data_IF_853932407442
#
_entry.id   IF_853932407442
#
_cell.length_a   1.000
_cell.length_b   1.000
_cell.length_c   1.000
_cell.angle_alpha   90.00
_cell.angle_beta   90.00
_cell.angle_gamma   90.00
#
_symmetry.space_group_name_H-M   'P 1'
#
loop_
_entity.id
_entity.type
_entity.pdbx_description
1 polymer ?
#
# COMPACT_ATOMS: atom_id res chain seq x y z
N UNK A 1 0.17 61.32 -4.90
CA UNK A 1 0.77 60.03 -5.88
C UNK A 1 1.43 59.03 -5.76
N UNK A 2 0.78 57.81 -5.29
CA UNK A 2 1.95 56.87 -5.42
C UNK A 2 2.23 56.03 -6.10
N UNK A 3 3.70 55.85 -6.75
CA UNK A 3 4.24 55.35 -7.48
C UNK A 3 4.44 54.13 -7.13
N UNK A 4 3.96 52.97 -8.10
CA UNK A 4 3.65 51.29 -7.61
C UNK A 4 5.61 50.98 -8.36
N UNK A 5 6.79 50.13 -7.02
CA UNK A 5 7.82 50.00 -6.85
C UNK A 5 8.01 48.99 -8.36
N UNK A 6 7.05 48.48 -8.69
CA UNK A 6 7.53 47.16 -10.12
C UNK A 6 7.04 48.43 -10.98
N UNK A 7 7.49 49.20 -11.67
CA UNK A 7 7.57 49.71 -13.08
C UNK A 7 8.71 50.75 -13.17
N UNK A 8 9.77 50.52 -12.73
CA UNK A 8 10.36 50.62 -12.87
C UNK A 8 11.20 50.11 -13.78
N UNK A 9 11.32 50.64 -15.13
CA UNK A 9 12.18 49.76 -16.40
C UNK A 9 13.22 50.23 -16.01
N UNK A 10 13.99 49.19 -15.89
CA UNK A 10 15.41 49.26 -15.59
C UNK A 10 16.04 48.74 -16.85
N UNK A 11 16.28 49.04 -18.34
CA UNK A 11 17.02 48.31 -18.80
C UNK A 11 18.72 48.44 -18.56
N UNK A 12 19.13 47.85 -17.90
CA UNK A 12 20.84 47.97 -17.38
C UNK A 12 21.41 46.60 -16.87
N UNK A 13 21.97 45.89 -17.49
CA UNK A 13 23.34 44.95 -16.93
C UNK A 13 22.44 44.06 -15.79
N UNK A 14 22.42 43.34 -15.88
CA UNK A 14 21.60 41.89 -15.45
C UNK A 14 23.01 41.06 -14.93
N UNK A 15 23.89 41.43 -13.87
CA UNK A 15 24.79 40.93 -13.18
C UNK A 15 24.27 39.54 -13.05
N UNK A 16 24.54 38.97 -13.44
CA UNK A 16 24.46 36.98 -13.39
C UNK A 16 24.91 36.93 -11.88
N UNK A 17 24.96 37.32 -11.36
CA UNK A 17 25.47 36.34 -9.94
C UNK A 17 24.89 34.95 -9.93
N UNK A 18 25.96 33.59 -9.81
CA UNK A 18 25.81 32.67 -10.15
C UNK A 18 24.59 32.05 -8.26
N UNK A 19 24.40 33.07 -7.43
CA UNK A 19 23.65 32.92 -6.52
C UNK A 19 22.57 33.06 -6.62
N UNK A 20 21.67 32.24 -5.79
CA UNK A 20 20.34 32.41 -5.48
C UNK A 20 19.71 33.63 -4.69
N UNK A 21 18.84 34.11 -4.63
CA UNK A 21 18.04 35.60 -4.23
C UNK A 21 18.52 35.01 -2.90
N UNK A 22 18.84 35.28 -1.48
CA UNK A 22 18.76 34.90 -0.02
C UNK A 22 16.98 35.49 0.20
N UNK A 23 16.56 34.41 1.11
CA UNK A 23 14.88 34.87 1.77
C UNK A 23 14.93 35.54 3.00
N UNK A 24 14.86 36.47 3.52
CA UNK A 24 14.58 37.21 4.59
C UNK A 24 13.42 36.82 5.23
N UNK A 25 13.43 36.84 6.34
CA UNK A 25 12.48 36.33 7.42
C UNK A 25 11.77 37.52 8.31
N UNK A 26 10.92 38.12 8.17
CA UNK A 26 10.67 39.04 9.28
C UNK A 26 10.09 38.76 10.57
N UNK A 27 9.89 37.41 10.68
CA UNK A 27 8.83 36.67 11.78
C UNK A 27 9.58 37.04 13.37
N UNK A 28 8.56 37.55 13.89
CA UNK A 28 8.83 37.98 15.73
C UNK A 28 8.43 36.20 16.31
N UNK A 29 7.96 35.84 15.78
CA UNK A 29 7.59 34.26 16.58
C UNK A 29 8.39 33.59 15.65
N UNK A 30 8.95 32.47 15.85
CA UNK A 30 9.62 31.13 15.35
C UNK A 30 8.79 29.97 15.72
N UNK A 31 9.16 29.72 14.58
CA UNK A 31 8.29 28.30 13.83
C UNK A 31 8.71 26.81 14.77
N UNK A 32 8.16 26.38 15.99
CA UNK A 32 8.83 25.59 16.63
C UNK A 32 8.27 24.03 16.43
N UNK A 33 7.49 24.00 15.64
CA UNK A 33 7.25 22.72 14.78
C UNK A 33 7.42 22.97 13.35
N UNK A 34 8.37 21.63 12.60
CA UNK A 34 8.15 21.95 11.60
C UNK A 34 6.93 20.98 10.37
N UNK A 35 6.96 22.26 9.12
CA UNK A 35 5.66 21.99 8.28
C UNK A 35 5.30 20.12 8.78
N UNK A 36 4.34 19.59 8.61
CA UNK A 36 4.30 18.50 8.26
C UNK A 36 3.86 18.38 7.23
N UNK A 37 3.47 16.65 6.20
CA UNK A 37 3.92 16.04 5.28
C UNK A 37 2.37 16.57 4.71
N UNK A 38 1.76 17.59 3.87
CA UNK A 38 0.46 17.72 3.50
C UNK A 38 -0.16 17.06 2.84
N UNK A 39 0.80 15.54 2.13
CA UNK A 39 -0.49 14.38 1.25
C UNK A 39 0.28 13.07 2.57
N UNK A 40 0.78 13.46 3.29
CA UNK A 40 0.79 12.11 4.27
C UNK A 40 -0.48 11.48 4.85
N UNK A 41 -1.62 12.32 5.26
CA UNK A 41 -2.96 12.07 5.92
C UNK A 41 -3.79 10.74 4.91
N UNK A 42 -3.73 11.41 3.12
CA UNK A 42 -3.92 10.50 2.01
C UNK A 42 -3.36 9.28 1.93
N UNK A 43 -2.01 9.42 2.27
CA UNK A 43 -1.35 8.53 1.80
C UNK A 43 -1.66 6.72 3.02
N UNK A 44 -1.02 7.27 4.38
CA UNK A 44 -1.52 6.86 5.64
C UNK A 44 -3.06 6.00 5.27
N UNK A 45 -4.08 7.19 5.24
CA UNK A 45 -5.00 6.43 5.13
C UNK A 45 -5.71 5.26 4.30
N UNK A 46 -4.72 5.19 2.97
CA UNK A 46 -4.63 4.56 2.07
C UNK A 46 -4.27 3.36 2.12
N UNK A 47 -2.70 3.41 2.71
CA UNK A 47 -1.94 2.44 3.11
C UNK A 47 -2.31 1.84 4.01
N UNK A 48 -3.15 2.30 4.94
CA UNK A 48 -3.58 1.93 6.25
C UNK A 48 -5.38 0.63 5.69
N UNK A 49 -6.14 1.38 4.68
CA UNK A 49 -6.63 0.47 3.87
C UNK A 49 -6.50 -0.63 3.06
N UNK A 50 -4.99 -0.39 2.84
CA UNK A 50 -4.89 -1.67 1.88
C UNK A 50 -3.81 -2.85 2.48
N UNK A 51 -2.88 -2.28 3.14
CA UNK A 51 -2.24 -3.28 4.23
C UNK A 51 -1.34 -4.40 3.19
N UNK A 52 -0.82 -3.80 1.51
CA UNK A 52 -0.17 -4.36 0.68
C UNK A 52 1.06 -5.03 0.57
N UNK A 53 1.62 -4.06 1.82
CA UNK A 53 2.93 -4.87 2.23
C UNK A 53 3.37 -5.56 2.93
N UNK A 54 1.86 -5.73 4.13
CA UNK A 54 1.88 -7.30 4.89
C UNK A 54 1.42 -8.29 4.60
N UNK A 55 2.29 -9.26 5.39
CA UNK A 55 2.00 -10.45 4.80
C UNK A 55 0.61 -10.58 5.97
N UNK A 56 -0.13 -11.93 5.43
CA UNK A 56 -0.90 -12.23 6.13
C UNK A 56 -1.55 -12.08 8.04
N UNK A 57 -0.33 -12.73 8.48
CA UNK A 57 0.25 -12.81 10.06
C UNK A 57 0.18 -11.66 10.56
N UNK A 58 0.83 -10.55 9.63
CA UNK A 58 1.25 -9.03 10.50
C UNK A 58 0.11 -8.16 10.06
N UNK A 59 -1.00 -8.46 9.24
CA UNK A 59 -2.19 -7.50 9.43
C UNK A 59 -2.98 -7.36 10.11
N UNK A 60 -3.10 -6.06 10.61
CA UNK A 60 -4.23 -5.29 11.28
C UNK A 60 -5.78 -5.52 10.94
N UNK A 61 -6.93 -5.59 11.70
CA UNK A 61 -8.22 -5.93 11.56
C UNK A 61 -8.95 -4.79 11.36
N UNK A 62 -7.87 -4.07 10.05
CA UNK A 62 -8.84 -2.58 9.77
C UNK A 62 -8.40 -2.49 8.17
N UNK A 63 -9.43 -1.89 6.95
CA UNK A 63 -9.88 -2.02 6.27
C UNK A 63 -9.75 -2.97 5.05
N UNK A 64 -9.38 -3.51 4.51
CA UNK A 64 -10.28 -4.54 3.48
C UNK A 64 -9.73 -5.43 4.12
N UNK A 65 -9.27 -5.95 5.18
CA UNK A 65 -9.23 -7.43 6.33
C UNK A 65 -10.29 -7.44 6.72
N UNK A 66 -10.97 -6.21 7.42
CA UNK A 66 -12.10 -5.92 8.01
C UNK A 66 -13.72 -6.53 7.13
N UNK A 67 -13.34 -5.92 5.95
CA UNK A 67 -14.48 -6.06 4.76
C UNK A 67 -13.88 -7.51 4.32
N UNK A 68 -13.80 -8.57 4.44
CA UNK A 68 -13.55 -9.39 3.89
C UNK A 68 -14.09 -10.10 5.22
N UNK A 69 -13.77 -10.03 5.96
CA UNK A 69 -13.85 -10.81 7.85
C UNK A 69 -15.50 -10.47 7.80
N UNK A 70 -16.11 -9.66 7.50
CA UNK A 70 -17.58 -9.51 7.70
C UNK A 70 -18.17 -9.88 6.85
N UNK A 71 -17.78 -9.91 5.31
CA UNK A 71 -18.95 -11.07 4.28
C UNK A 71 -18.90 -12.35 4.43
N UNK A 72 -17.00 -13.20 5.18
CA UNK A 72 -17.21 -14.16 4.62
C UNK A 72 -17.80 -14.78 6.66
N UNK A 73 -17.54 -15.74 6.72
CA UNK A 73 -17.90 -17.15 5.94
C UNK A 73 -19.59 -16.78 4.90
N UNK A 74 -19.68 -17.38 4.07
CA UNK A 74 -20.73 -17.43 2.96
C UNK A 74 -21.39 -19.07 2.72
N UNK A 75 -22.65 -19.36 3.29
CA UNK A 75 -22.76 -19.95 2.91
C UNK A 75 -24.26 -20.60 2.18
N UNK A 76 -24.45 -21.70 1.60
CA UNK A 76 -25.58 -22.19 1.06
C UNK A 76 -26.90 -21.92 1.56
N UNK A 77 -28.09 -21.96 0.52
CA UNK A 77 -29.45 -22.24 1.34
C UNK A 77 -29.61 -23.64 2.50
N UNK A 78 -28.96 -24.52 1.58
CA UNK A 78 -29.06 -26.14 2.11
C UNK A 78 -27.51 -26.13 3.15
N UNK A 79 -27.08 -25.11 3.34
CA UNK A 79 -25.56 -25.24 3.93
C UNK A 79 -25.16 -26.55 4.14
N UNK A 80 -25.07 -27.02 2.69
CA UNK A 80 -24.05 -28.07 2.03
C UNK A 80 -22.61 -27.42 1.72
N UNK A 81 -22.53 -26.34 1.42
CA UNK A 81 -21.06 -26.06 0.56
C UNK A 81 -20.97 -24.59 2.04
N UNK A 82 -19.99 -23.87 2.48
CA UNK A 82 -19.39 -23.08 3.00
C UNK A 82 -18.10 -22.58 2.62
N UNK A 83 -17.74 -21.32 2.04
CA UNK A 83 -17.10 -20.33 1.43
C UNK A 83 -16.36 -19.06 2.69
N UNK A 84 -15.09 -19.75 3.06
CA UNK A 84 -14.35 -19.04 3.85
C UNK A 84 -13.59 -17.83 3.01
N UNK A 85 -13.34 -17.03 4.10
CA UNK A 85 -11.91 -16.11 3.67
C UNK A 85 -10.69 -16.60 4.26
N UNK A 86 -9.58 -16.69 3.55
CA UNK A 86 -7.76 -17.28 3.92
C UNK A 86 -7.30 -15.91 4.07
N UNK A 87 -6.80 -15.38 3.14
CA UNK A 87 -6.39 -14.34 3.06
C UNK A 87 -6.13 -13.68 1.61
N UNK A 88 -5.74 -12.38 1.31
CA UNK A 88 -5.62 -11.67 -0.27
C UNK A 88 -4.59 -11.38 -0.26
N UNK A 89 -3.82 -10.76 -1.36
CA UNK A 89 -2.82 -10.44 -1.84
C UNK A 89 -3.10 -9.59 -3.08
N UNK A 90 -1.99 -8.00 -3.05
CA UNK A 90 -2.62 -7.17 -4.13
C UNK A 90 -1.54 -6.73 -4.34
N UNK A 91 -1.51 -6.78 -5.56
CA UNK A 91 0.01 -6.87 -6.78
C UNK A 91 0.41 -8.10 -6.62
N UNK A 92 1.41 -8.40 -7.63
CA UNK A 92 2.54 -9.27 -8.34
C UNK A 92 3.99 -8.79 -7.49
N UNK A 93 4.04 -9.09 -5.96
CA UNK A 93 5.23 -9.40 -5.58
C UNK A 93 6.35 -9.86 -5.95
N UNK A 94 7.04 -9.45 -6.58
CA UNK A 94 8.12 -10.53 -7.69
C UNK A 94 9.48 -9.94 -7.91
N UNK A 95 10.90 -10.43 -7.96
CA UNK A 95 12.06 -9.59 -8.77
C UNK A 95 11.36 -9.67 -10.34
N UNK A 96 12.70 -9.00 -10.96
CA UNK A 96 12.54 -8.57 -12.28
C UNK A 96 12.22 -9.86 -13.45
N UNK A 97 12.87 -11.38 -12.78
CA UNK A 97 12.73 -12.08 -13.94
C UNK A 97 11.77 -12.96 -13.07
N UNK A 98 10.69 -12.74 -12.34
CA UNK A 98 9.97 -14.27 -11.71
C UNK A 98 10.39 -15.31 -10.90
N UNK A 99 11.68 -15.50 -10.53
CA UNK A 99 11.98 -16.88 -10.04
C UNK A 99 12.01 -16.37 -8.45
N UNK A 100 11.38 -14.97 -8.09
CA UNK A 100 11.24 -15.06 -6.72
C UNK A 100 10.36 -13.87 -6.07
N UNK A 101 9.17 -14.34 -5.77
CA UNK A 101 8.32 -14.07 -5.49
C UNK A 101 7.68 -14.05 -4.18
N UNK A 102 6.43 -13.10 -3.60
CA UNK A 102 6.51 -12.96 -1.87
C UNK A 102 6.66 -12.31 -1.34
N UNK A 103 6.06 -11.90 -0.24
CA UNK A 103 6.90 -10.90 0.76
C UNK A 103 7.38 -11.40 1.92
N UNK A 104 6.81 -12.48 1.36
CA UNK A 104 8.07 -13.57 2.85
C UNK A 104 9.50 -12.92 2.93
N UNK A 105 9.89 -12.87 1.07
CA UNK A 105 11.10 -12.43 1.10
C UNK A 105 11.66 -11.12 1.36
N UNK A 106 10.93 -10.45 1.83
CA UNK A 106 11.09 -8.83 2.37
C UNK A 106 11.04 -9.10 4.28
N UNK A 107 11.34 -10.11 4.45
CA UNK A 107 11.07 -10.06 5.97
C UNK A 107 12.32 -10.66 6.26
N UNK A 108 13.05 -10.21 7.67
CA UNK A 108 14.34 -10.52 8.31
C UNK A 108 13.45 -11.16 9.54
N UNK A 109 14.12 -12.28 10.31
CA UNK A 109 13.84 -12.13 12.05
C UNK A 109 14.74 -11.60 12.50
N UNK A 110 13.95 -11.17 13.48
CA UNK A 110 15.08 -10.36 14.75
C UNK A 110 15.78 -11.33 15.71
N UNK A 111 17.28 -11.28 15.66
CA UNK A 111 18.41 -11.44 16.07
C UNK A 111 18.32 -12.09 17.68
N UNK A 112 17.30 -11.35 18.13
CA UNK A 112 16.84 -11.51 19.96
C UNK A 112 15.63 -12.30 20.20
N UNK A 113 14.76 -11.79 19.49
CA UNK A 113 13.27 -12.45 19.86
C UNK A 113 12.36 -13.00 18.39
N UNK A 114 13.32 -13.29 17.58
CA UNK A 114 13.00 -13.90 16.29
C UNK A 114 11.63 -13.39 15.49
N UNK A 115 11.10 -11.98 15.92
CA UNK A 115 10.21 -11.26 15.16
C UNK A 115 10.39 -10.73 14.16
N UNK A 116 9.26 -11.19 12.94
CA UNK A 116 9.68 -10.36 11.62
C UNK A 116 9.79 -9.05 11.65
N UNK A 117 11.35 -8.63 10.61
CA UNK A 117 11.00 -7.25 10.80
C UNK A 117 11.07 -7.05 9.24
N UNK A 118 10.52 -6.01 8.51
CA UNK A 118 10.18 -5.74 7.14
C UNK A 118 11.50 -5.19 6.95
N UNK A 119 11.69 -5.67 5.80
CA UNK A 119 12.91 -4.94 5.19
C UNK A 119 12.79 -4.75 3.58
N UNK A 120 13.55 -3.12 4.11
CA UNK A 120 13.45 -2.98 2.60
C UNK A 120 13.83 -3.23 1.35
N UNK A 121 13.56 -3.50 0.13
CA UNK A 121 14.08 -4.03 -1.00
C UNK A 121 15.28 -3.28 -1.34
N UNK A 122 15.18 -1.65 -1.62
CA UNK A 122 16.41 -1.06 -2.16
C UNK A 122 17.33 -0.32 -1.46
N UNK A 123 17.17 -0.69 0.08
CA UNK A 123 17.95 0.01 0.97
C UNK A 123 18.59 -0.71 1.99
N UNK A 124 19.76 -1.51 2.38
CA UNK A 124 20.08 -2.32 3.61
C UNK A 124 19.84 -1.14 4.48
N UNK A 125 20.15 -1.23 5.67
CA UNK A 125 19.20 -0.24 6.94
C UNK A 125 19.41 -1.33 8.23
N UNK A 126 20.01 -0.89 9.13
CA UNK A 126 19.52 -0.98 10.61
C UNK A 126 18.10 -0.78 10.90
N UNK A 127 17.41 -1.78 11.72
CA UNK A 127 15.95 -1.55 11.28
C UNK A 127 15.96 -1.76 13.16
N UNK A 128 15.00 -1.51 14.09
CA UNK A 128 14.70 -1.70 15.04
C UNK A 128 13.45 -2.23 15.31
N UNK A 129 13.64 -3.62 15.59
CA UNK A 129 12.53 -4.30 15.93
C UNK A 129 11.59 -3.77 16.90
N UNK A 130 10.33 -3.73 16.56
CA UNK A 130 9.45 -3.56 17.21
C UNK A 130 8.69 -3.93 18.58
N UNK A 131 9.29 -5.13 18.95
CA UNK A 131 8.96 -6.26 19.63
C UNK A 131 9.89 -6.31 20.69
N UNK A 132 11.11 -6.08 20.78
CA UNK A 132 12.22 -6.21 21.41
C UNK A 132 12.85 -5.05 21.45
N UNK A 133 13.03 -4.08 20.98
CA UNK A 133 13.50 -3.09 20.77
C UNK A 133 15.18 -2.91 20.18
N UNK A 134 15.20 -4.10 19.80
CA UNK A 134 16.69 -5.02 18.95
C UNK A 134 17.10 -4.09 18.01
N UNK A 135 18.36 -3.51 17.65
CA UNK A 135 18.52 -2.99 15.88
C UNK A 135 18.84 -4.12 15.45
N UNK A 136 18.76 -4.43 14.51
CA UNK A 136 18.92 -5.85 12.95
C UNK A 136 19.53 -4.93 12.45
N UNK A 137 20.93 -5.60 11.63
CA UNK A 137 20.95 -4.98 10.19
C UNK A 137 20.83 -6.13 9.29
N UNK A 138 19.30 -5.52 8.12
CA UNK A 138 18.24 -6.18 7.80
C UNK A 138 19.24 -6.01 6.35
N UNK A 139 19.20 -7.10 5.37
CA UNK A 139 19.90 -6.88 3.84
C UNK A 139 18.76 -7.32 2.98
N UNK A 140 18.56 -6.97 2.04
CA UNK A 140 17.38 -7.59 1.10
C UNK A 140 17.23 -9.27 0.52
N UNK A 141 16.48 -9.78 0.30
CA UNK A 141 17.14 -11.37 -0.05
C UNK A 141 16.92 -11.04 -1.81
N UNK A 142 18.31 -11.40 -2.51
CA UNK A 142 18.31 -11.26 -3.84
C UNK A 142 17.89 -12.32 -4.84
N UNK A 143 17.68 -12.29 -5.53
CA UNK A 143 17.02 -13.32 -7.01
C UNK A 143 18.50 -13.90 -7.11
N UNK A 144 18.79 -15.28 -7.51
CA UNK A 144 19.92 -16.06 -8.03
C UNK A 144 19.93 -15.40 -9.68
N UNK A 145 18.85 -15.09 -10.34
CA UNK A 145 19.21 -14.79 -11.68
C UNK A 145 19.50 -13.80 -11.98
N UNK A 146 18.88 -12.88 -11.75
CA UNK A 146 18.40 -11.38 -11.77
C UNK A 146 19.43 -10.39 -10.50
N UNK A 147 19.61 -11.16 -9.85
CA UNK A 147 19.93 -10.30 -8.70
C UNK A 147 19.74 -9.16 -7.86
N UNK A 148 18.02 -9.21 -8.57
CA UNK A 148 16.92 -8.12 -7.93
C UNK A 148 16.13 -8.74 -6.89
N UNK A 149 15.78 -8.23 -6.04
CA UNK A 149 15.40 -8.73 -4.77
C UNK A 149 13.84 -8.22 -5.25
N UNK A 150 13.17 -9.01 -4.15
CA UNK A 150 11.36 -8.95 -4.51
C UNK A 150 11.04 -7.49 -4.53
N UNK A 151 9.69 -6.88 -5.58
CA UNK A 151 9.42 -5.64 -5.70
C UNK A 151 7.82 -5.70 -6.13
N UNK A 152 7.32 -4.65 -5.99
CA UNK A 152 5.84 -5.06 -7.14
C UNK A 152 6.10 -4.52 -7.86
N UNK A 153 5.87 -5.00 -8.87
CA UNK A 153 5.88 -5.56 -10.36
C UNK A 153 4.60 -4.80 -10.84
N UNK A 154 4.70 -3.38 -11.62
CA UNK A 154 3.39 -2.60 -12.16
C UNK A 154 3.91 -3.43 -13.55
N UNK A 155 2.49 -3.66 -14.23
CA UNK A 155 1.84 -3.77 -15.31
C UNK A 155 2.49 -2.75 -16.20
N UNK A 156 2.09 -1.54 -16.14
CA UNK A 156 2.54 -0.22 -16.21
C UNK A 156 2.82 0.61 -15.73
N UNK A 157 4.07 1.53 -16.26
CA UNK A 157 4.05 2.92 -15.44
C UNK A 157 3.34 4.18 -15.74
N UNK A 158 3.75 5.29 -14.58
CA UNK A 158 2.59 6.49 -14.28
C UNK A 158 2.16 6.63 -15.49
N UNK A 159 3.54 7.00 -16.13
CA UNK A 159 3.60 7.80 -17.60
C UNK A 159 2.81 7.10 -18.62
N UNK A 160 2.78 5.98 -18.97
CA UNK A 160 2.39 5.00 -19.88
C UNK A 160 1.25 4.97 -19.44
N UNK A 161 0.43 4.56 -18.34
CA UNK A 161 -1.02 4.66 -17.85
C UNK A 161 -1.61 5.97 -18.26
N UNK A 162 -0.79 7.23 -18.40
CA UNK A 162 -1.48 8.40 -19.12
C UNK A 162 -1.64 8.63 -19.95
N UNK A 163 -0.27 8.05 -20.93
CA UNK A 163 -0.09 8.51 -22.63
C UNK A 163 -1.16 7.05 -23.06
N UNK A 164 -1.63 5.94 -22.75
CA UNK A 164 -2.40 5.16 -23.02
C UNK A 164 -3.96 5.05 -22.37
N UNK A 165 -4.42 6.46 -21.85
CA UNK A 165 -5.54 6.24 -21.44
C UNK A 165 -6.17 5.06 -20.28
N UNK A 166 -4.89 4.48 -20.25
CA UNK A 166 -5.40 2.90 -19.15
C UNK A 166 -4.83 3.49 -17.25
N UNK A 167 -5.91 2.78 -16.77
CA UNK A 167 -6.12 3.13 -14.94
C UNK A 167 -4.58 2.68 -14.47
N UNK A 168 -3.82 3.12 -13.63
CA UNK A 168 -2.42 2.62 -13.18
C UNK A 168 -3.37 2.06 -11.55
N UNK A 169 -3.13 0.26 -11.92
CA UNK A 169 -4.09 -0.32 -10.89
C UNK A 169 -2.66 -1.81 -11.12
N UNK A 170 -3.06 -2.58 -9.33
CA UNK A 170 -2.39 -3.74 -9.61
C UNK A 170 -3.85 -4.79 -9.11
N UNK A 171 -3.37 -5.93 -9.62
CA UNK A 171 -4.90 -6.91 -9.46
C UNK A 171 -4.66 -7.65 -8.01
N UNK A 172 -6.18 -7.47 -7.43
CA UNK A 172 -6.49 -8.14 -5.45
C UNK A 172 -6.88 -9.99 -6.46
N UNK A 173 -5.90 -9.90 -5.48
CA UNK A 173 -6.27 -12.05 -5.49
C UNK A 173 -6.69 -12.20 -3.92
N UNK A 174 -7.73 -13.32 -4.23
CA UNK A 174 -8.46 -13.43 -2.30
C UNK A 174 -8.39 -15.06 -2.55
N UNK A 175 -7.26 -15.63 -1.72
CA UNK A 175 -7.70 -17.02 -1.15
C UNK A 175 -8.52 -17.32 -0.57
N UNK A 176 -9.63 -17.94 -1.19
CA UNK A 176 -10.86 -18.65 -0.60
C UNK A 176 -10.74 -20.48 -0.29
N UNK A 177 -11.54 -20.74 0.76
CA UNK A 177 -11.50 -22.17 0.74
C UNK A 177 -13.61 -22.28 1.06
N UNK A 178 -13.41 -23.09 -0.02
CA UNK A 178 -14.71 -23.92 -0.34
C UNK A 178 -14.60 -25.16 0.49
N UNK A 179 -15.81 -25.29 1.57
CA UNK A 179 -15.81 -26.76 2.46
C UNK A 179 -17.14 -26.97 1.77
N UNK A 180 -17.11 -28.48 1.32
CA UNK A 180 -18.47 -28.99 0.66
C UNK A 180 -18.91 -30.27 2.09
N UNK A 181 -20.02 -30.24 2.50
CA UNK A 181 -20.69 -30.89 3.48
C UNK A 181 -21.72 -31.95 2.93
N UNK A 182 -21.34 -33.31 3.20
CA UNK A 182 -22.49 -34.25 3.37
C UNK A 182 -23.40 -34.15 4.21
N UNK A 183 -24.61 -33.89 4.31
CA UNK A 183 -25.70 -33.72 5.23
C UNK A 183 -26.38 -35.37 5.68
N UNK A 184 -26.37 -35.95 6.56
CA UNK A 184 -27.18 -37.46 6.83
C UNK A 184 -28.76 -36.53 7.18
N UNK A 185 -29.69 -36.82 6.01
CA UNK A 185 -31.11 -36.17 6.15
C UNK A 185 -31.79 -36.89 7.77
N UNK A 186 -31.29 -38.25 7.91
CA UNK A 186 -31.73 -39.15 8.86
C UNK A 186 -31.12 -38.35 10.17
N UNK A 187 -29.65 -38.70 10.38
CA UNK A 187 -29.42 -38.06 11.35
C UNK A 187 -28.83 -36.25 11.90
N UNK A 188 -29.30 -35.95 10.86
CA UNK A 188 -28.77 -34.15 10.97
C UNK A 188 -27.23 -33.82 11.21
N UNK A 189 -26.58 -34.65 10.94
CA UNK A 189 -24.99 -34.50 10.94
C UNK A 189 -24.73 -34.45 9.75
N UNK A 190 -23.67 -32.99 10.12
CA UNK A 190 -23.16 -32.58 8.75
C UNK A 190 -21.72 -33.01 9.24
N UNK A 191 -20.73 -33.47 7.89
CA UNK A 191 -19.46 -34.02 7.53
C UNK A 191 -18.91 -33.61 6.31
N UNK A 192 -17.40 -33.53 7.11
CA UNK A 192 -16.77 -32.55 5.97
C UNK A 192 -16.60 -33.17 4.65
N UNK A 193 -17.08 -33.53 3.43
CA UNK A 193 -16.60 -34.26 2.23
C UNK A 193 -15.33 -33.56 1.47
N UNK A 194 -15.39 -32.57 1.16
CA UNK A 194 -14.08 -31.93 0.64
C UNK A 194 -14.21 -30.74 1.21
N UNK A 195 -12.66 -29.84 0.73
CA UNK A 195 -12.42 -28.86 1.20
C UNK A 195 -11.00 -28.21 -0.44
N UNK A 196 -11.56 -26.91 -0.97
CA UNK A 196 -10.81 -26.85 -1.82
C UNK A 196 -10.36 -25.56 -1.62
N UNK A 197 -9.32 -24.88 -1.85
CA UNK A 197 -8.37 -23.98 -1.74
C UNK A 197 -8.42 -23.16 -3.00
N UNK A 198 -8.48 -21.90 -3.30
CA UNK A 198 -8.00 -21.68 -4.71
C UNK A 198 -7.68 -20.03 -4.79
N UNK A 199 -6.99 -19.38 -5.26
CA UNK A 199 -6.63 -17.70 -5.34
C UNK A 199 -7.72 -17.01 -6.47
N UNK A 200 -8.54 -16.88 -5.90
CA UNK A 200 -9.54 -15.97 -6.92
C UNK A 200 -8.95 -14.50 -7.23
N UNK A 201 -9.08 -14.19 -8.41
CA UNK A 201 -9.15 -12.96 -8.97
C UNK A 201 -10.15 -12.12 -8.96
N UNK A 202 -10.11 -10.98 -7.78
CA UNK A 202 -11.17 -10.40 -7.36
C UNK A 202 -11.57 -9.03 -8.57
N UNK A 203 -10.52 -8.34 -8.62
CA UNK A 203 -9.93 -7.25 -9.60
C UNK A 203 -8.61 -6.45 -9.58
N UNK A 204 -9.11 -5.17 -10.28
CA UNK A 204 -8.35 -4.34 -9.97
C UNK A 204 -8.08 -3.17 -9.14
N UNK A 205 -6.97 -3.15 -8.47
CA UNK A 205 -7.45 -1.48 -7.16
C UNK A 205 -5.99 -0.80 -7.95
N UNK A 206 -6.58 0.63 -7.99
CA UNK A 206 -6.09 1.62 -8.16
C UNK A 206 -4.84 2.03 -7.10
N UNK A 207 -3.23 2.49 -7.67
CA UNK A 207 -2.65 2.78 -6.99
C UNK A 207 -2.51 3.94 -6.70
N UNK A 208 -2.06 4.57 -6.05
CA UNK A 208 -1.87 5.89 -5.68
C UNK A 208 -0.45 6.68 -5.99
N UNK A 209 -0.18 7.52 -6.37
CA UNK A 209 1.03 8.19 -6.83
C UNK A 209 1.93 8.73 -5.96
N UNK A 210 3.20 8.91 -5.94
CA UNK A 210 4.24 9.33 -5.03
C UNK A 210 3.25 10.79 -4.47
N UNK A 211 2.43 11.96 -5.14
CA UNK A 211 1.74 12.69 -4.86
C UNK A 211 0.71 12.85 -4.44
N UNK A 212 0.10 12.00 -3.87
CA UNK A 212 -1.24 11.58 -3.39
C UNK A 212 -2.72 11.71 -4.50
N UNK A 213 -2.32 10.89 -5.81
CA UNK A 213 -3.24 10.97 -6.74
C UNK A 213 -3.15 9.74 -7.38
N UNK A 214 -4.57 9.25 -7.99
CA UNK A 214 -5.06 8.35 -8.92
C UNK A 214 -4.73 8.52 -10.12
N UNK A 215 -4.27 7.63 -11.04
CA UNK A 215 -4.28 7.88 -12.83
C UNK A 215 -5.65 6.64 -13.33
N UNK A 216 -6.74 7.28 -13.10
CA UNK A 216 -7.94 6.22 -13.81
C UNK A 216 -8.21 7.02 -15.41
N UNK A 217 -8.21 5.89 -15.91
CA UNK A 217 -8.86 6.04 -17.58
C UNK A 217 -7.44 7.26 -17.93
N UNK A 218 -6.41 7.02 -18.23
CA UNK A 218 -4.81 8.11 -18.41
C UNK A 218 -5.42 9.26 -17.40
N UNK A 219 -6.09 9.90 -16.93
CA UNK A 219 -6.50 11.05 -16.47
C UNK A 219 -5.99 11.04 -14.70
N UNK A 220 -5.22 11.85 -14.32
CA UNK A 220 -4.93 12.38 -12.81
C UNK A 220 -6.34 12.90 -12.15
N UNK A 221 -6.69 11.74 -11.07
CA UNK A 221 -7.73 12.37 -10.22
C UNK A 221 -7.46 12.83 -8.74
N UNK A 222 -7.99 13.36 -7.83
CA UNK A 222 -7.63 13.25 -6.54
C UNK A 222 -8.88 12.77 -5.74
N UNK A 223 -8.58 11.87 -4.62
CA UNK A 223 -9.78 12.06 -3.46
C UNK A 223 -9.81 12.64 -2.80
N UNK A 224 -10.75 13.57 -2.25
CA UNK A 224 -11.08 14.49 -1.37
C UNK A 224 -11.67 13.90 0.19
N UNK A 225 -10.96 14.49 0.88
CA UNK A 225 -11.76 13.88 2.30
C UNK A 225 -12.69 14.55 2.90
N UNK A 226 -13.86 13.76 3.24
CA UNK A 226 -15.23 14.47 3.23
C UNK A 226 -15.68 14.53 4.95
N UNK A 227 -15.97 15.42 4.92
CA UNK A 227 -16.50 16.17 6.52
C UNK A 227 -18.02 15.64 6.04
N UNK A 228 -18.15 14.28 7.33
CA UNK A 228 -19.79 14.31 7.71
C UNK A 228 -20.05 14.32 9.01
N UNK A 229 -21.15 14.14 9.58
CA UNK A 229 -21.39 14.00 10.96
C UNK A 229 -21.04 12.73 11.87
N UNK A 230 -20.61 12.58 12.24
CA UNK A 230 -20.54 11.14 13.37
C UNK A 230 -21.29 10.68 14.10
N UNK A 231 -21.34 9.40 13.60
CA UNK A 231 -22.34 8.50 14.62
C UNK A 231 -23.06 8.91 16.19
N UNK A 232 -23.78 8.79 16.50
CA UNK A 232 -24.53 9.42 17.51
C UNK A 232 -25.61 10.05 18.09
N UNK A 233 -26.91 9.53 19.13
CA UNK A 233 -27.53 10.23 19.53
C UNK A 233 -27.35 11.54 20.69
#
# INVERSE_FOLDING_TARGET
>A
MIVNPLQTNTNGLGRRTSRAPERVDFSKIYTSARIPNLIEVQRESYNRFLQMDLIPEERDMVGLQTVFQSIFPVSDFRETAMLEFVEYQIGNWQCKCGNLEGLEHLRANCKNCSAKIKVDPFNPAEVLCNNCGTFNVVRPKLCSNCGEPVGLKHKHDQQECQERGTSYSVPLKVRIRLTVYDKDPETNVSTIRDIKEEDVFFGEIPLMTDNGTFIINGTERVIVSQLHRSPGV
#
